data_IF_496471000025
#
_entry.id   IF_496471000025
#
_cell.length_a   1.000
_cell.length_b   1.000
_cell.length_c   1.000
_cell.angle_alpha   90.00
_cell.angle_beta   90.00
_cell.angle_gamma   90.00
#
_symmetry.space_group_name_H-M   'P 1'
#
loop_
_entity.id
_entity.type
_entity.pdbx_description
1 polymer ?
#
# COMPACT_ATOMS: atom_id res chain seq x y z
N UNK A 1 -14.79 6.60 36.12
CA UNK A 1 -15.75 5.36 36.08
C UNK A 1 -15.60 5.35 34.85
N UNK A 2 -15.03 5.10 33.98
CA UNK A 2 -15.33 4.46 32.55
C UNK A 2 -15.75 3.32 31.78
N UNK A 3 -16.60 2.90 31.42
CA UNK A 3 -17.48 2.21 30.78
C UNK A 3 -16.37 1.97 29.75
N UNK A 4 -15.94 0.60 29.77
CA UNK A 4 -15.22 0.06 28.61
C UNK A 4 -16.62 -1.34 28.18
N UNK A 5 -17.11 -0.58 27.43
CA UNK A 5 -18.34 -1.57 26.21
C UNK A 5 -17.44 -3.09 26.70
N UNK A 6 -18.13 -4.08 26.88
CA UNK A 6 -17.85 -5.57 26.77
C UNK A 6 -18.12 -6.22 25.64
N UNK A 7 -17.50 -5.47 24.58
CA UNK A 7 -17.34 -5.78 22.99
C UNK A 7 -17.64 -7.70 22.99
N UNK A 8 -18.65 -8.32 22.49
CA UNK A 8 -18.65 -9.64 22.03
C UNK A 8 -17.28 -10.08 21.85
N UNK A 9 -16.64 -10.48 22.57
CA UNK A 9 -15.19 -11.62 22.31
C UNK A 9 -15.45 -12.74 21.44
N UNK A 10 -15.02 -12.25 20.32
CA UNK A 10 -14.74 -13.71 19.52
C UNK A 10 -14.44 -15.06 19.58
N UNK A 11 -13.35 -14.82 20.59
CA UNK A 11 -12.01 -16.00 20.60
C UNK A 11 -11.45 -16.36 19.68
N UNK A 12 -10.97 -15.32 18.80
CA UNK A 12 -10.69 -15.37 17.65
C UNK A 12 -8.85 -13.92 18.17
N UNK A 13 -7.61 -15.47 18.49
CA UNK A 13 -6.26 -14.56 18.54
C UNK A 13 -6.04 -14.24 17.02
N UNK A 14 -5.02 -13.53 16.79
CA UNK A 14 -4.62 -13.39 15.23
C UNK A 14 -3.14 -12.90 15.52
N UNK A 15 -2.46 -13.51 14.76
CA UNK A 15 -0.80 -12.45 14.77
C UNK A 15 -0.97 -12.18 13.42
N UNK A 16 -1.14 -11.13 13.40
CA UNK A 16 -0.45 -10.53 12.35
C UNK A 16 0.72 -9.73 11.73
N UNK A 17 1.35 -9.92 10.55
CA UNK A 17 3.05 -10.26 10.27
C UNK A 17 3.06 -8.74 9.12
N UNK A 18 3.54 -7.81 9.48
CA UNK A 18 4.60 -6.65 8.12
C UNK A 18 6.07 -6.82 8.50
N UNK A 19 6.71 -6.43 7.09
CA UNK A 19 8.17 -6.58 7.05
C UNK A 19 8.96 -5.21 7.60
N UNK A 20 7.86 -4.20 7.98
CA UNK A 20 8.22 -2.84 8.13
C UNK A 20 7.65 -2.34 9.16
N UNK A 21 8.49 -1.51 9.72
CA UNK A 21 7.16 -0.34 10.71
C UNK A 21 7.54 0.85 10.27
N UNK A 22 7.58 1.23 8.83
CA UNK A 22 7.77 2.56 7.68
C UNK A 22 6.62 1.97 6.95
N UNK A 23 5.61 3.49 7.24
CA UNK A 23 4.29 3.57 6.20
C UNK A 23 4.79 3.21 4.92
N UNK A 24 4.05 2.15 4.66
CA UNK A 24 3.86 1.43 3.15
C UNK A 24 2.39 1.15 2.64
N UNK A 25 2.18 0.87 1.75
CA UNK A 25 1.24 0.92 1.34
C UNK A 25 0.34 -0.54 2.02
N UNK A 26 0.96 -2.06 2.04
CA UNK A 26 1.22 -3.10 2.93
C UNK A 26 1.02 -2.93 4.32
N UNK A 27 1.79 -2.23 4.69
CA UNK A 27 2.04 -1.80 6.20
C UNK A 27 0.92 -1.33 6.41
N UNK A 28 0.33 -0.02 5.67
CA UNK A 28 -0.59 0.93 6.49
C UNK A 28 -2.06 0.23 6.24
N UNK A 29 -2.00 -0.70 5.33
CA UNK A 29 -2.89 -1.98 4.93
C UNK A 29 -3.16 -2.89 6.69
N UNK A 30 -1.81 -3.37 6.74
CA UNK A 30 -2.24 -4.28 8.08
C UNK A 30 -2.64 -3.65 8.94
N UNK A 31 -2.18 -2.04 9.35
CA UNK A 31 -2.20 -1.60 10.65
C UNK A 31 -3.72 -1.40 10.70
N UNK A 32 -4.46 -0.68 10.06
CA UNK A 32 -6.01 -0.53 9.76
C UNK A 32 -6.78 -1.72 9.61
N UNK A 33 -6.46 -2.29 9.00
CA UNK A 33 -7.15 -4.10 9.17
C UNK A 33 -7.02 -4.57 10.36
N UNK A 34 -5.93 -4.11 11.44
CA UNK A 34 -5.49 -4.83 12.19
C UNK A 34 -6.48 -4.08 13.82
N UNK A 35 -6.79 -2.74 13.66
CA UNK A 35 -7.54 -1.55 14.55
C UNK A 35 -8.91 -2.61 14.29
N UNK A 36 -9.07 -2.16 12.73
CA UNK A 36 -11.19 -2.55 12.60
C UNK A 36 -11.41 -4.29 12.85
N UNK A 37 -10.62 -5.03 13.05
CA UNK A 37 -10.45 -6.74 13.57
C UNK A 37 -10.69 -6.42 14.66
N UNK A 38 -9.66 -5.49 15.75
CA UNK A 38 -9.65 -5.17 17.15
C UNK A 38 -11.20 -4.82 17.82
N UNK A 39 -11.87 -3.51 16.90
CA UNK A 39 -12.56 -2.90 17.28
C UNK A 39 -13.84 -3.90 16.91
N UNK A 40 -13.80 -4.95 16.13
CA UNK A 40 -15.04 -6.14 16.31
C UNK A 40 -15.18 -7.17 16.92
N UNK A 41 -13.71 -7.25 18.12
CA UNK A 41 -13.73 -8.66 19.00
C UNK A 41 -12.63 -9.09 18.86
N UNK A 42 -11.96 -9.46 17.99
CA UNK A 42 -10.54 -10.10 17.09
C UNK A 42 -9.69 -9.85 18.46
N UNK A 43 -8.87 -10.59 19.19
CA UNK A 43 -7.96 -10.38 20.07
C UNK A 43 -6.56 -10.34 18.92
N UNK A 44 -6.46 -8.93 18.00
CA UNK A 44 -5.15 -9.05 17.04
C UNK A 44 -4.19 -8.39 17.62
N UNK A 45 -2.56 -8.54 17.73
CA UNK A 45 -1.48 -8.53 17.82
C UNK A 45 -0.81 -8.70 16.63
N UNK A 46 -0.06 -7.39 16.12
CA UNK A 46 1.18 -6.89 14.88
C UNK A 46 2.07 -7.34 15.72
N UNK A 47 2.70 -8.08 14.71
CA UNK A 47 4.38 -8.04 14.22
C UNK A 47 4.90 -7.41 13.35
N UNK A 48 6.07 -7.01 13.21
CA UNK A 48 6.85 -6.10 12.75
C UNK A 48 8.49 -6.66 12.94
N UNK A 49 9.42 -5.82 11.58
CA UNK A 49 10.35 -6.36 11.98
C UNK A 49 11.07 -4.27 11.51
N UNK A 50 12.00 -4.63 12.28
CA UNK A 50 13.07 -3.02 11.95
C UNK A 50 14.50 -3.74 12.22
N UNK A 51 15.03 -2.70 11.25
CA UNK A 51 16.58 -3.03 11.74
C UNK A 51 17.53 -2.72 12.84
N UNK A 52 18.37 -3.78 13.65
CA UNK A 52 19.14 -3.45 15.06
C UNK A 52 19.68 -1.99 14.62
N UNK A 53 20.56 -1.78 13.87
CA UNK A 53 21.03 -0.70 13.70
C UNK A 53 20.21 1.05 13.55
N UNK A 54 18.89 0.61 13.37
CA UNK A 54 18.28 2.01 13.07
C UNK A 54 17.16 2.67 14.33
N UNK A 55 18.02 2.98 15.40
CA UNK A 55 16.80 3.74 16.31
C UNK A 55 15.41 4.22 16.19
N UNK A 56 15.34 4.87 14.61
CA UNK A 56 14.16 5.38 14.47
C UNK A 56 13.12 4.55 13.94
N UNK A 57 13.52 2.99 13.75
CA UNK A 57 13.06 2.30 12.90
C UNK A 57 11.84 1.41 13.95
N UNK A 58 12.09 1.48 15.40
CA UNK A 58 11.77 1.68 16.59
C UNK A 58 10.60 2.41 17.28
N UNK A 59 10.67 3.09 16.59
CA UNK A 59 9.83 4.84 17.06
C UNK A 59 8.67 4.99 15.77
N UNK A 60 8.72 4.59 14.96
CA UNK A 60 8.03 4.62 13.88
C UNK A 60 6.44 4.93 13.70
N UNK A 61 5.82 4.91 12.45
CA UNK A 61 4.12 4.68 12.55
C UNK A 61 3.72 3.92 13.51
N UNK A 62 4.08 2.83 13.82
CA UNK A 62 3.30 2.06 15.09
C UNK A 62 3.49 2.58 16.32
N UNK A 63 3.43 3.66 16.26
CA UNK A 63 3.12 4.42 17.95
C UNK A 63 1.77 4.86 17.84
N UNK A 64 1.34 5.24 16.69
CA UNK A 64 -0.29 5.31 16.20
C UNK A 64 -1.29 4.09 16.64
N UNK A 65 -0.92 2.54 16.36
CA UNK A 65 -1.80 1.63 16.66
C UNK A 65 -2.24 1.56 17.83
N UNK A 66 -3.74 1.59 17.72
CA UNK A 66 -4.53 1.30 18.89
C UNK A 66 -4.62 -0.46 18.91
N UNK A 67 -4.05 -1.10 18.91
CA UNK A 67 -3.52 -2.51 19.40
C UNK A 67 -2.06 -2.69 19.67
N UNK A 68 -2.04 -3.91 20.44
CA UNK A 68 -1.18 -4.70 20.84
C UNK A 68 0.17 -5.08 19.57
N UNK A 69 1.10 -4.68 19.61
CA UNK A 69 2.21 -5.22 18.87
C UNK A 69 3.85 -5.59 19.24
N UNK A 70 4.52 -5.95 18.41
CA UNK A 70 5.73 -6.13 19.28
C UNK A 70 6.81 -6.23 17.72
N UNK A 71 7.92 -5.46 17.78
CA UNK A 71 8.96 -5.86 16.97
C UNK A 71 9.96 -6.43 16.80
N UNK A 72 10.43 -7.25 16.08
CA UNK A 72 11.77 -8.10 16.23
C UNK A 72 12.24 -7.30 15.48
N UNK A 73 14.19 -7.79 15.76
CA UNK A 73 15.37 -6.81 15.23
C UNK A 73 15.64 -7.89 14.22
N UNK A 74 16.46 -7.22 13.11
CA UNK A 74 17.43 -7.96 12.24
C UNK A 74 18.16 -7.59 11.84
N UNK A 75 19.51 -7.76 12.04
CA UNK A 75 20.68 -7.27 11.36
C UNK A 75 20.53 -6.95 9.57
N UNK A 76 20.99 -5.53 9.23
CA UNK A 76 21.17 -5.06 8.09
C UNK A 76 22.27 -5.74 7.10
N UNK A 77 21.69 -6.09 5.81
CA UNK A 77 22.52 -6.55 4.88
C UNK A 77 22.60 -6.09 3.56
N UNK A 78 23.57 -5.43 2.84
CA UNK A 78 23.37 -4.74 1.64
C UNK A 78 22.77 -5.76 0.64
N UNK A 79 23.06 -7.18 0.47
CA UNK A 79 22.69 -8.41 -0.09
C UNK A 79 21.62 -8.61 0.17
N UNK A 80 20.28 -8.24 -1.00
CA UNK A 80 18.88 -8.66 -0.52
C UNK A 80 18.63 -9.92 -0.29
N UNK A 81 19.00 -11.50 -0.55
CA UNK A 81 18.57 -12.24 -0.49
C UNK A 81 19.27 -12.28 0.96
N UNK A 82 19.93 -12.19 1.17
CA UNK A 82 20.71 -12.16 2.84
C UNK A 82 19.77 -11.55 4.00
N UNK A 83 19.33 -10.34 3.70
CA UNK A 83 18.95 -9.61 4.51
C UNK A 83 16.86 -10.20 4.28
N UNK A 84 17.05 -10.78 3.74
CA UNK A 84 15.05 -11.56 3.24
C UNK A 84 15.13 -12.28 4.68
N UNK A 85 17.08 -13.21 4.31
CA UNK A 85 16.95 -14.69 4.89
C UNK A 85 16.61 -14.26 6.99
N UNK A 86 17.42 -13.26 6.99
CA UNK A 86 18.07 -12.82 8.08
C UNK A 86 16.41 -12.34 8.83
N UNK A 87 15.56 -11.65 8.20
CA UNK A 87 14.66 -11.27 8.05
C UNK A 87 13.27 -12.59 8.69
N UNK A 88 13.36 -12.93 7.59
CA UNK A 88 12.27 -14.84 7.92
C UNK A 88 12.78 -15.04 9.10
N UNK A 89 14.01 -15.49 9.47
CA UNK A 89 14.61 -15.82 11.05
C UNK A 89 14.29 -15.57 12.15
N UNK A 90 14.27 -13.83 12.20
CA UNK A 90 13.65 -13.24 13.18
C UNK A 90 12.37 -13.88 12.97
N UNK A 91 11.39 -13.77 12.68
CA UNK A 91 10.01 -14.35 12.25
C UNK A 91 10.02 -15.76 12.89
N UNK A 92 10.82 -16.53 12.24
CA UNK A 92 10.86 -17.99 12.98
C UNK A 92 10.94 -18.47 13.94
N UNK A 93 12.00 -17.39 14.49
CA UNK A 93 12.23 -17.91 16.05
C UNK A 93 11.85 -17.11 17.04
N UNK A 94 10.75 -15.82 16.14
CA UNK A 94 10.44 -14.86 17.24
C UNK A 94 8.92 -15.22 17.50
N UNK A 95 8.28 -15.39 16.70
CA UNK A 95 6.68 -15.38 16.66
C UNK A 95 6.79 -16.51 17.84
N UNK A 96 4.97 -16.15 18.22
CA UNK A 96 4.31 -16.78 19.27
C UNK A 96 3.85 -18.00 18.64
N UNK A 97 2.96 -19.02 19.13
CA UNK A 97 2.93 -20.39 18.59
C UNK A 97 1.36 -20.28 19.35
N UNK A 98 0.90 -19.54 19.41
CA UNK A 98 -0.50 -19.94 20.37
C UNK A 98 -1.76 -19.04 19.76
N UNK A 99 -1.07 -18.11 18.68
CA UNK A 99 -2.22 -17.68 17.91
C UNK A 99 -3.18 -18.53 17.09
N UNK A 100 -4.50 -17.99 17.27
CA UNK A 100 -5.53 -19.22 16.32
C UNK A 100 -5.74 -19.04 14.81
N UNK A 101 -4.80 -17.98 14.48
CA UNK A 101 -4.90 -17.25 13.26
C UNK A 101 -3.55 -16.60 12.89
N UNK A 102 -2.74 -16.61 11.97
CA UNK A 102 -1.73 -16.52 11.17
C UNK A 102 -1.92 -15.41 9.63
N UNK A 103 -1.44 -14.27 9.72
CA UNK A 103 -2.37 -13.60 8.52
C UNK A 103 -0.94 -13.11 8.66
N UNK A 104 -0.27 -13.24 7.09
CA UNK A 104 0.99 -12.48 6.82
C UNK A 104 0.55 -11.30 5.62
N UNK A 105 0.96 -10.20 5.36
CA UNK A 105 0.58 -8.88 4.39
C UNK A 105 2.02 -8.61 3.41
N UNK A 106 2.80 -9.99 3.50
CA UNK A 106 4.15 -9.73 2.87
C UNK A 106 5.08 -11.19 2.35
N UNK A 107 5.72 -11.34 1.47
CA UNK A 107 6.73 -12.85 1.39
C UNK A 107 7.58 -12.64 2.62
N UNK A 108 8.03 -11.83 3.15
CA UNK A 108 8.83 -12.40 4.34
C UNK A 108 8.10 -12.98 5.71
N UNK A 109 6.91 -12.32 6.05
CA UNK A 109 6.06 -12.91 6.78
C UNK A 109 5.32 -14.52 6.16
N UNK A 110 5.01 -14.96 5.09
CA UNK A 110 4.91 -15.67 4.32
C UNK A 110 5.88 -16.26 4.48
N UNK A 111 6.98 -16.53 4.21
CA UNK A 111 7.85 -17.54 3.82
C UNK A 111 8.17 -17.96 5.47
N UNK A 112 7.98 -17.21 6.57
CA UNK A 112 8.54 -17.60 7.94
C UNK A 112 7.40 -18.02 8.23
N UNK A 113 6.32 -18.04 8.11
CA UNK A 113 5.18 -18.97 8.50
C UNK A 113 4.75 -20.80 8.06
N UNK A 114 5.07 -20.24 6.44
CA UNK A 114 5.29 -21.26 5.56
C UNK A 114 6.24 -22.43 6.25
N UNK A 115 8.08 -22.00 6.34
CA UNK A 115 8.95 -22.04 7.10
C UNK A 115 8.44 -23.33 8.75
N UNK A 116 7.82 -22.47 8.99
CA UNK A 116 7.42 -22.70 10.80
C UNK A 116 6.11 -23.92 10.77
N UNK A 117 5.25 -23.92 9.62
CA UNK A 117 4.46 -24.72 9.40
C UNK A 117 5.23 -26.32 8.93
N UNK A 118 6.10 -26.32 7.93
CA UNK A 118 6.90 -27.31 7.29
C UNK A 118 7.74 -27.93 9.08
N UNK A 119 8.11 -27.51 9.59
CA UNK A 119 8.44 -28.41 10.64
C UNK A 119 7.98 -27.95 11.81
N UNK A 120 6.10 -28.29 11.91
CA UNK A 120 5.22 -28.95 12.57
C UNK A 120 5.25 -27.82 13.85
N UNK A 121 5.94 -26.26 13.68
CA UNK A 121 5.38 -25.87 15.16
C UNK A 121 4.27 -24.37 15.09
N UNK A 122 3.75 -24.83 13.69
CA UNK A 122 2.70 -24.27 13.64
C UNK A 122 1.26 -25.05 13.67
N UNK A 123 0.01 -25.32 13.68
CA UNK A 123 -0.75 -26.22 13.28
C UNK A 123 -2.37 -25.19 13.18
N UNK A 124 -2.22 -23.64 13.48
CA UNK A 124 -3.58 -22.98 12.85
C UNK A 124 -3.31 -22.69 11.59
N UNK A 125 -4.14 -22.22 10.79
CA UNK A 125 -4.77 -21.55 9.62
C UNK A 125 -3.59 -20.43 9.02
N UNK A 126 -3.25 -20.45 7.79
CA UNK A 126 -2.40 -19.13 7.43
C UNK A 126 -2.77 -18.34 6.56
N UNK A 127 -3.19 -17.22 7.11
CA UNK A 127 -3.82 -15.89 5.69
C UNK A 127 -2.74 -15.51 5.30
N UNK A 128 -2.47 -15.11 4.05
CA UNK A 128 -1.78 -14.37 3.46
C UNK A 128 -3.01 -12.99 2.36
N UNK A 129 -2.30 -11.99 2.83
CA UNK A 129 -2.98 -10.42 1.68
C UNK A 129 -1.63 -10.32 0.97
N UNK A 130 -2.05 -10.58 -0.40
CA UNK A 130 -1.37 -10.19 -1.86
C UNK A 130 -1.84 -8.74 -2.35
N UNK A 131 -0.97 -7.91 -1.47
CA UNK A 131 -1.02 -6.10 -2.39
C UNK A 131 -0.53 -6.35 -4.14
N UNK A 132 0.35 -7.03 -4.57
CA UNK A 132 0.69 -7.13 -5.84
C UNK A 132 2.23 -8.46 -5.48
N UNK A 133 2.28 -9.29 -6.47
CA UNK A 133 3.17 -9.98 -7.10
C UNK A 133 4.70 -9.45 -7.42
N UNK A 134 5.94 -9.34 -6.72
CA UNK A 134 7.19 -9.03 -6.97
C UNK A 134 7.83 -10.33 -7.92
N UNK A 135 7.99 -9.29 -9.23
CA UNK A 135 8.92 -9.92 -10.27
C UNK A 135 10.26 -9.92 -10.08
N UNK A 136 11.11 -10.97 -9.15
CA UNK A 136 12.23 -11.07 -8.86
C UNK A 136 12.68 -11.68 -9.91
N UNK A 137 13.58 -11.31 -11.08
CA UNK A 137 14.69 -11.74 -11.61
C UNK A 137 15.81 -12.48 -10.57
N UNK A 138 15.89 -12.35 -9.78
CA UNK A 138 16.86 -13.27 -8.60
C UNK A 138 15.99 -14.30 -8.24
N UNK A 139 16.56 -16.08 -8.81
CA UNK A 139 15.59 -16.84 -8.36
C UNK A 139 15.32 -17.22 -6.94
N UNK A 140 16.05 -17.05 -5.88
CA UNK A 140 16.01 -17.18 -4.63
C UNK A 140 14.80 -16.16 -3.81
N UNK A 141 14.88 -14.82 -4.20
CA UNK A 141 13.85 -13.75 -4.09
C UNK A 141 12.40 -14.57 -4.64
N UNK A 142 12.43 -15.38 -5.89
CA UNK A 142 11.38 -14.97 -6.29
C UNK A 142 10.36 -16.61 -5.87
N UNK A 143 11.14 -17.75 -5.65
CA UNK A 143 11.43 -18.79 -4.71
C UNK A 143 10.45 -18.26 -3.37
N UNK A 144 11.03 -17.28 -2.69
CA UNK A 144 10.40 -16.61 -1.45
C UNK A 144 9.35 -16.32 -1.59
N UNK A 145 8.50 -14.95 -2.98
CA UNK A 145 7.17 -15.10 -2.91
C UNK A 145 6.53 -16.08 -3.90
N UNK A 146 6.92 -16.94 -4.29
CA UNK A 146 6.02 -18.05 -4.50
C UNK A 146 6.22 -19.00 -3.41
N UNK A 147 6.66 -19.30 -2.54
CA UNK A 147 6.39 -19.89 -1.19
C UNK A 147 5.10 -19.16 -0.46
N UNK A 148 5.53 -18.15 0.04
CA UNK A 148 4.55 -17.18 0.51
C UNK A 148 3.13 -17.02 -0.10
N UNK A 149 2.84 -17.16 -1.30
CA UNK A 149 1.65 -17.52 -2.05
C UNK A 149 1.13 -18.15 -2.11
N UNK A 150 2.22 -19.72 -2.47
CA UNK A 150 1.29 -21.22 -2.87
C UNK A 150 1.40 -21.48 -1.41
N UNK A 151 2.12 -21.32 -0.17
CA UNK A 151 1.74 -22.14 1.16
C UNK A 151 0.70 -21.66 2.13
N UNK A 152 0.40 -20.49 1.68
CA UNK A 152 -0.74 -19.86 2.28
C UNK A 152 -2.24 -20.61 2.04
N UNK A 153 -2.98 -21.41 3.32
CA UNK A 153 -4.09 -22.22 2.39
C UNK A 153 -5.22 -21.05 2.66
N UNK A 154 -5.25 -19.62 2.75
CA UNK A 154 -6.36 -19.17 2.31
C UNK A 154 -5.18 -17.67 1.84
N UNK A 155 -5.99 -16.69 0.80
CA UNK A 155 -5.30 -15.76 0.40
C UNK A 155 -6.66 -14.70 -0.21
N UNK A 156 -5.79 -13.67 0.87
CA UNK A 156 -7.00 -12.34 0.14
C UNK A 156 -5.80 -11.56 -1.22
N UNK A 157 -6.52 -10.56 -1.71
CA UNK A 157 -6.19 -10.12 -2.92
C UNK A 157 -6.74 -8.44 -3.17
N UNK A 158 -6.09 -7.29 -3.40
CA UNK A 158 -6.70 -5.91 -2.95
C UNK A 158 -7.27 -5.58 -4.48
N UNK A 159 -7.74 -6.73 -5.15
CA UNK A 159 -8.39 -6.39 -6.43
C UNK A 159 -8.72 -7.65 -7.03
N UNK A 160 -9.83 -7.09 -8.01
CA UNK A 160 -10.19 -8.31 -9.18
C UNK A 160 -8.96 -9.03 -9.72
N UNK A 161 -8.22 -7.87 -10.45
CA UNK A 161 -7.30 -7.66 -10.97
C UNK A 161 -6.15 -8.65 -10.51
N UNK A 162 -5.50 -8.81 -9.39
CA UNK A 162 -4.97 -9.16 -8.64
C UNK A 162 -5.30 -10.86 -8.56
N UNK A 163 -7.05 -11.10 -8.34
CA UNK A 163 -7.23 -12.31 -8.45
C UNK A 163 -7.07 -13.36 -9.45
N UNK A 164 -6.92 -12.92 -10.42
CA UNK A 164 -7.62 -13.32 -11.98
C UNK A 164 -5.81 -13.77 -11.96
N UNK A 165 -4.93 -12.78 -12.03
CA UNK A 165 -3.74 -12.97 -12.23
C UNK A 165 -3.15 -14.46 -11.29
N UNK A 166 -3.74 -14.35 -10.01
CA UNK A 166 -3.43 -15.20 -9.20
C UNK A 166 -4.14 -16.59 -9.53
N UNK A 167 -4.70 -16.64 -10.26
CA UNK A 167 -5.60 -18.19 -10.50
C UNK A 167 -5.13 -18.40 -11.81
N UNK A 168 -4.75 -17.49 -12.68
CA UNK A 168 -3.92 -17.74 -14.12
C UNK A 168 -2.53 -17.92 -14.07
N UNK A 169 -2.08 -17.34 -13.15
CA UNK A 169 -0.90 -17.79 -13.04
C UNK A 169 -0.17 -18.94 -12.10
N UNK A 170 -0.93 -19.30 -10.93
CA UNK A 170 -0.69 -20.08 -9.93
C UNK A 170 -1.64 -21.02 -9.74
N UNK A 171 -2.95 -21.02 -10.00
CA UNK A 171 -3.85 -22.05 -9.98
C UNK A 171 -4.53 -22.15 -8.80
N UNK A 172 -4.33 -20.63 -7.76
CA UNK A 172 -4.56 -20.43 -6.47
C UNK A 172 -6.19 -19.32 -6.42
N UNK A 173 -7.02 -19.87 -5.83
CA UNK A 173 -8.07 -19.29 -5.32
C UNK A 173 -7.63 -18.30 -4.45
N UNK A 174 -8.65 -16.81 -4.38
CA UNK A 174 -8.61 -16.32 -3.63
C UNK A 174 -9.77 -15.00 -3.21
N UNK A 175 -10.16 -14.51 -1.98
CA UNK A 175 -10.68 -13.68 -1.68
C UNK A 175 -10.53 -12.02 -1.91
N UNK A 176 -11.52 -11.31 -2.93
CA UNK A 176 -10.90 -9.81 -2.80
C UNK A 176 -11.30 -8.98 -1.56
N UNK A 177 -9.93 -8.07 -1.15
CA UNK A 177 -10.33 -7.93 0.09
C UNK A 177 -10.15 -6.17 -0.51
N UNK A 178 -11.15 -5.60 -0.95
CA UNK A 178 -10.18 -4.24 -1.43
C UNK A 178 -9.63 -3.22 0.14
N UNK A 179 -9.04 -2.47 -0.05
CA UNK A 179 -8.17 -1.30 0.68
C UNK A 179 -9.70 -0.47 1.45
N UNK A 180 -9.43 -0.21 2.35
CA UNK A 180 -10.42 1.00 2.78
C UNK A 180 -9.96 2.52 2.97
N UNK A 181 -11.03 3.02 3.17
CA UNK A 181 -10.21 4.29 3.59
C UNK A 181 -11.22 5.20 4.65
N UNK A 182 -10.34 5.94 5.46
CA UNK A 182 -10.86 6.74 6.53
C UNK A 182 -11.10 8.12 6.15
N UNK A 183 -12.25 8.98 6.06
CA UNK A 183 -12.64 9.96 5.66
C UNK A 183 -12.20 10.59 6.68
N UNK A 184 -12.41 10.62 8.01
CA UNK A 184 -12.33 11.29 8.90
C UNK A 184 -10.86 11.77 9.17
N UNK A 185 -9.81 10.65 8.60
CA UNK A 185 -8.25 11.04 8.70
C UNK A 185 -7.92 12.41 7.76
N UNK A 186 -8.76 12.90 6.29
CA UNK A 186 -8.77 13.57 5.97
C UNK A 186 -10.37 15.15 5.70
N UNK A 187 -10.84 14.61 6.57
CA UNK A 187 -11.84 15.60 6.70
C UNK A 187 -11.19 17.09 7.16
N UNK A 188 -10.48 17.37 7.57
CA UNK A 188 -9.61 18.52 8.22
C UNK A 188 -8.87 19.09 7.36
N UNK A 189 -8.80 19.21 5.84
CA UNK A 189 -7.68 19.42 5.36
C UNK A 189 -7.21 21.09 5.22
N UNK A 190 -5.90 21.60 5.67
CA UNK A 190 -5.90 22.83 5.48
C UNK A 190 -5.79 23.28 4.80
N UNK A 191 -5.99 25.33 4.84
CA UNK A 191 -6.20 26.03 3.52
C UNK A 191 -5.22 25.82 2.62
N UNK A 192 -5.17 25.81 1.59
CA UNK A 192 -4.43 26.01 0.30
C UNK A 192 -3.49 26.97 0.81
N UNK A 193 -2.32 26.88 0.76
CA UNK A 193 -1.15 27.68 0.44
C UNK A 193 -0.37 28.09 -0.67
N UNK A 194 -0.46 27.21 -1.58
CA UNK A 194 -0.14 27.60 -2.82
C UNK A 194 -0.68 28.76 -4.00
N UNK A 195 -0.13 29.14 -4.83
CA UNK A 195 -0.69 30.24 -6.02
C UNK A 195 -0.83 29.42 -7.24
N UNK A 196 0.50 28.48 -7.80
CA UNK A 196 0.55 28.34 -8.92
C UNK A 196 -0.24 26.72 -8.82
N UNK A 197 -0.29 26.40 -10.46
CA UNK A 197 -0.45 25.00 -10.23
C UNK A 197 0.10 23.98 -10.08
N UNK A 198 -0.44 23.02 -9.31
CA UNK A 198 0.79 22.13 -8.93
C UNK A 198 0.26 20.36 -9.26
N UNK A 199 0.86 19.63 -9.80
CA UNK A 199 0.97 18.29 -9.68
C UNK A 199 1.21 17.46 -8.50
N UNK A 200 0.76 16.82 -8.28
CA UNK A 200 1.67 15.76 -6.99
C UNK A 200 1.27 14.30 -7.08
N UNK A 201 2.70 13.42 -6.82
CA UNK A 201 3.26 12.36 -6.88
C UNK A 201 3.36 11.72 -5.47
N UNK A 202 2.42 10.95 -5.00
CA UNK A 202 2.92 10.22 -3.99
C UNK A 202 2.79 8.97 -3.77
N UNK A 203 4.04 8.24 -3.43
CA UNK A 203 4.86 7.09 -3.77
C UNK A 203 6.23 6.55 -3.26
N UNK A 204 6.13 5.37 -4.07
CA UNK A 204 7.39 4.26 -4.12
C UNK A 204 8.83 5.21 -5.30
N UNK A 205 9.66 4.92 -4.99
CA UNK A 205 10.96 5.34 -6.43
C UNK A 205 10.82 3.98 -7.16
N UNK A 206 10.47 3.35 -7.15
CA UNK A 206 10.68 2.00 -8.15
C UNK A 206 9.91 2.23 -9.12
N UNK A 207 10.22 1.62 -10.28
CA UNK A 207 10.33 2.22 -11.68
C UNK A 207 9.15 1.38 -11.79
N UNK A 208 8.80 0.74 -11.35
CA UNK A 208 6.96 0.32 -11.47
C UNK A 208 6.15 1.43 -10.88
N UNK A 209 6.15 2.51 -10.32
CA UNK A 209 5.35 3.54 -10.04
C UNK A 209 5.59 4.68 -10.98
N UNK A 210 6.38 4.54 -12.31
CA UNK A 210 6.45 5.55 -13.02
C UNK A 210 6.56 6.83 -13.44
N UNK A 211 7.29 7.19 -11.95
CA UNK A 211 7.86 8.56 -11.52
C UNK A 211 8.63 9.49 -13.28
N UNK A 212 9.64 8.26 -13.68
CA UNK A 212 10.22 8.75 -15.09
C UNK A 212 9.09 9.16 -16.01
N UNK A 213 8.05 8.36 -16.29
CA UNK A 213 6.90 8.79 -17.30
C UNK A 213 6.37 10.10 -17.04
N UNK A 214 6.32 10.20 -15.56
CA UNK A 214 5.37 11.47 -15.51
C UNK A 214 6.78 12.81 -15.45
N UNK A 215 7.90 12.73 -15.17
CA UNK A 215 9.07 13.35 -15.22
C UNK A 215 9.10 13.75 -16.81
N UNK A 216 9.28 12.96 -17.82
CA UNK A 216 8.96 12.78 -19.11
C UNK A 216 7.53 13.68 -19.57
N UNK A 217 6.25 13.19 -18.66
CA UNK A 217 5.33 14.20 -19.55
C UNK A 217 5.33 15.67 -19.03
N UNK A 218 5.74 16.21 -17.76
CA UNK A 218 6.17 17.32 -17.08
C UNK A 218 6.99 18.10 -17.85
N UNK A 219 7.61 17.93 -18.63
CA UNK A 219 8.22 18.53 -20.02
C UNK A 219 7.60 19.02 -20.67
N UNK A 220 6.39 18.04 -21.68
CA UNK A 220 5.64 18.74 -21.92
C UNK A 220 4.58 19.59 -21.85
N UNK A 221 4.48 19.12 -19.95
CA UNK A 221 3.04 20.18 -19.74
C UNK A 221 3.83 22.04 -19.17
N UNK A 222 5.12 21.52 -18.81
CA UNK A 222 5.65 22.89 -19.00
C UNK A 222 5.46 23.86 -20.19
N UNK A 223 5.88 23.33 -20.91
CA UNK A 223 5.64 24.22 -21.91
C UNK A 223 3.73 25.43 -22.57
N UNK A 224 3.30 24.43 -21.73
CA UNK A 224 1.65 24.84 -21.66
C UNK A 224 1.10 25.29 -20.96
N UNK A 225 1.84 25.27 -19.50
CA UNK A 225 1.35 25.56 -18.45
C UNK A 225 3.15 25.89 -17.68
N UNK A 226 3.07 26.81 -18.59
CA UNK A 226 5.40 27.78 -17.46
C UNK A 226 5.10 27.59 -15.92
N UNK A 227 4.08 27.99 -15.29
CA UNK A 227 3.87 27.94 -14.24
C UNK A 227 3.92 26.60 -13.13
N UNK A 228 3.52 25.61 -13.94
CA UNK A 228 3.68 24.20 -13.22
C UNK A 228 4.51 24.04 -12.42
N UNK A 229 3.86 23.15 -11.00
CA UNK A 229 5.51 22.11 -10.29
C UNK A 229 4.60 21.18 -10.30
N UNK A 230 5.93 19.92 -10.12
CA UNK A 230 5.82 18.76 -9.71
C UNK A 230 6.05 18.54 -8.31
N UNK A 231 5.34 18.32 -7.42
CA UNK A 231 5.98 18.09 -5.88
C UNK A 231 6.11 16.33 -5.60
N UNK A 232 6.50 15.68 -5.75
CA UNK A 232 6.63 14.17 -5.40
C UNK A 232 7.44 14.49 -4.08
N UNK A 233 6.30 13.45 -3.26
CA UNK A 233 6.44 12.51 -2.03
C UNK A 233 6.78 10.52 -2.40
N UNK A 234 8.08 10.51 -2.28
CA UNK A 234 8.24 9.08 -2.84
C UNK A 234 9.96 8.75 -1.95
N UNK A 235 9.55 7.94 -1.60
CA UNK A 235 10.29 6.79 -0.51
C UNK A 235 11.39 5.45 -1.27
N UNK A 236 12.32 5.69 -1.02
CA UNK A 236 13.16 4.50 -1.48
C UNK A 236 12.27 3.46 -1.07
N UNK A 237 12.23 2.30 -2.02
CA UNK A 237 11.58 1.23 -2.38
C UNK A 237 11.67 -0.21 -1.45
N UNK A 238 11.49 -0.95 -1.31
CA UNK A 238 11.83 -2.10 -0.54
C UNK A 238 13.41 -2.73 -0.74
N UNK A 239 13.74 -2.50 -2.08
CA UNK A 239 14.99 -3.15 -2.77
C UNK A 239 16.45 -2.40 -1.72
N UNK A 240 15.86 -1.19 -1.36
CA UNK A 240 16.79 -0.23 -0.73
C UNK A 240 17.99 0.24 -1.95
N UNK A 241 17.04 0.59 -2.87
CA UNK A 241 17.97 1.40 -4.20
C UNK A 241 17.13 2.58 -4.08
N UNK A 242 18.23 3.86 -3.65
CA UNK A 242 17.55 5.05 -4.60
C UNK A 242 17.89 5.44 -5.40
N UNK A 243 16.57 5.71 -6.23
CA UNK A 243 16.39 5.66 -7.00
C UNK A 243 16.16 7.10 -7.85
N UNK A 244 16.23 8.29 -7.17
CA UNK A 244 15.99 9.86 -6.96
C UNK A 244 17.59 10.42 -7.93
N UNK A 245 18.64 9.77 -7.21
CA UNK A 245 20.20 10.88 -8.69
C UNK A 245 19.52 10.45 -10.02
N UNK A 246 18.92 8.98 -10.08
CA UNK A 246 18.79 8.65 -11.87
C UNK A 246 17.29 9.50 -11.92
N UNK A 247 16.21 9.92 -11.54
CA UNK A 247 15.46 10.89 -11.54
C UNK A 247 15.84 12.25 -11.63
N UNK A 248 16.86 12.50 -11.02
CA UNK A 248 16.80 14.14 -10.99
C UNK A 248 18.01 14.37 -11.81
N UNK A 249 18.65 13.49 -12.62
CA UNK A 249 19.84 13.56 -13.81
C UNK A 249 18.77 13.49 -15.01
N UNK A 250 17.45 12.64 -15.05
CA UNK A 250 16.75 12.48 -16.05
C UNK A 250 16.04 14.24 -16.27
N UNK A 251 15.53 14.74 -14.99
CA UNK A 251 14.93 16.12 -14.70
C UNK A 251 15.87 17.31 -15.27
N UNK A 252 17.11 17.21 -14.69
CA UNK A 252 18.05 17.97 -15.40
C UNK A 252 18.37 18.06 -16.73
N UNK A 253 18.81 16.61 -17.63
CA UNK A 253 18.35 16.52 -19.31
C UNK A 253 17.14 17.31 -19.84
N UNK A 254 16.36 17.43 -19.44
CA UNK A 254 14.99 17.43 -20.04
C UNK A 254 14.57 19.09 -19.51
N UNK A 255 15.78 20.46 -18.18
CA UNK A 255 15.52 21.35 -18.50
C UNK A 255 13.94 21.52 -17.28
N UNK A 256 13.70 20.81 -16.67
CA UNK A 256 12.83 21.06 -15.35
C UNK A 256 13.03 20.71 -14.24
N UNK A 257 14.10 20.35 -13.62
CA UNK A 257 14.56 20.30 -12.61
C UNK A 257 13.98 21.38 -11.42
N UNK A 258 14.12 22.98 -12.28
CA UNK A 258 13.58 23.93 -10.71
C UNK A 258 12.21 23.94 -10.45
N UNK A 259 11.29 22.95 -12.06
CA UNK A 259 9.69 22.92 -11.26
C UNK A 259 9.64 21.52 -10.30
N UNK A 260 10.71 20.77 -9.79
CA UNK A 260 10.32 19.72 -9.43
C UNK A 260 10.84 19.77 -7.88
N UNK A 261 9.85 19.52 -7.09
CA UNK A 261 9.80 19.65 -5.60
C UNK A 261 10.14 18.35 -4.86
N UNK A 262 11.35 17.69 -4.06
CA UNK A 262 11.05 16.61 -4.02
C UNK A 262 11.46 16.31 -2.54
N UNK A 263 10.40 15.31 -2.07
CA UNK A 263 10.46 14.88 -0.24
C UNK A 263 10.95 13.56 -0.36
N UNK A 264 11.69 12.52 0.51
CA UNK A 264 11.98 11.42 0.50
C UNK A 264 10.93 10.88 1.52
N UNK A 265 10.79 11.56 2.59
CA UNK A 265 9.93 11.81 3.41
C UNK A 265 9.15 12.58 3.95
N UNK A 266 7.62 12.84 4.38
CA UNK A 266 6.89 13.70 5.58
C UNK A 266 6.25 13.29 6.63
N UNK A 267 5.99 13.96 7.14
CA UNK A 267 4.72 13.73 8.10
C UNK A 267 3.55 13.75 8.04
N UNK A 268 2.82 13.72 8.21
CA UNK A 268 1.09 13.27 8.38
C UNK A 268 0.43 14.86 7.99
N UNK A 269 1.17 15.64 8.72
CA UNK A 269 0.01 17.01 8.94
C UNK A 269 0.59 17.60 6.81
N UNK A 270 2.12 17.26 6.93
CA UNK A 270 2.99 17.98 5.44
C UNK A 270 2.38 16.98 4.30
N UNK A 271 2.26 15.68 4.56
CA UNK A 271 1.61 14.73 3.05
C UNK A 271 -0.27 15.95 2.93
N UNK A 272 -0.78 15.99 4.40
CA UNK A 272 -2.29 16.71 4.03
C UNK A 272 -1.82 17.77 3.61
N UNK A 273 -1.11 18.99 3.94
CA UNK A 273 -0.95 19.74 3.20
C UNK A 273 -0.87 20.00 1.50
N UNK A 274 0.26 18.91 1.19
CA UNK A 274 0.29 18.78 -0.79
C UNK A 274 -0.81 18.02 -0.70
N UNK A 275 -1.34 17.64 -0.09
CA UNK A 275 -3.19 17.09 -0.69
C UNK A 275 -3.74 18.37 -0.68
N UNK A 276 -4.00 19.36 0.04
CA UNK A 276 -4.68 20.68 0.43
C UNK A 276 -4.54 21.46 -1.00
N UNK A 277 -3.07 21.45 -1.42
CA UNK A 277 -1.92 22.64 -2.29
C UNK A 277 -2.10 22.03 -4.01
N UNK A 278 -2.53 20.76 -4.03
CA UNK A 278 -2.38 20.04 -5.63
C UNK A 278 -3.37 20.52 -6.08
N UNK A 279 -3.87 20.46 -7.48
CA UNK A 279 -4.40 20.83 -8.04
C UNK A 279 -5.25 18.86 -9.08
N UNK A 280 -4.24 18.21 -8.62
CA UNK A 280 -4.56 16.84 -9.14
C UNK A 280 -3.09 15.88 -8.62
N UNK A 281 -3.84 14.59 -8.50
CA UNK A 281 -2.87 13.42 -8.19
C UNK A 281 -2.37 12.70 -9.54
N UNK A 282 -1.29 12.19 -9.53
CA UNK A 282 -0.82 11.71 -10.96
C UNK A 282 0.09 10.53 -10.37
N UNK A 283 -0.67 9.29 -10.97
CA UNK A 283 0.00 8.23 -10.56
C UNK A 283 -0.01 6.90 -12.36
N UNK A 284 1.21 7.19 -12.41
CA UNK A 284 1.30 6.65 -14.06
C UNK A 284 2.00 5.25 -13.36
N UNK A 285 1.54 4.44 -12.78
CA UNK A 285 2.56 2.84 -12.58
C UNK A 285 1.91 2.14 -13.50
N UNK A 286 3.29 1.44 -14.18
CA UNK A 286 3.23 0.01 -14.91
C UNK A 286 2.57 -1.06 -14.23
N UNK A 287 2.47 -1.26 -13.18
CA UNK A 287 1.52 -2.45 -11.90
C UNK A 287 1.62 -1.59 -10.80
N UNK A 288 0.04 -1.68 -10.68
CA UNK A 288 -0.49 -1.25 -9.07
C UNK A 288 -1.30 -2.34 -8.50
N UNK A 289 -1.66 -2.19 -6.68
CA UNK A 289 -2.34 -3.48 -6.21
C UNK A 289 -3.69 -2.80 -6.47
N UNK A 290 -3.99 -1.73 -5.78
CA UNK A 290 -4.86 -0.87 -5.66
C UNK A 290 -4.74 0.69 -5.88
N UNK A 291 -4.01 1.18 -5.35
CA UNK A 291 -3.51 2.95 -5.35
C UNK A 291 -4.22 4.08 -4.17
N UNK A 292 -3.39 3.57 -2.67
CA UNK A 292 -3.66 4.25 -1.85
C UNK A 292 -3.55 5.63 -2.06
N UNK A 293 -2.90 6.25 -2.56
CA UNK A 293 -2.47 7.35 -2.70
C UNK A 293 -3.67 8.04 -4.09
N UNK A 294 -4.21 7.55 -4.63
CA UNK A 294 -5.28 7.96 -5.78
C UNK A 294 -6.28 7.69 -4.51
N UNK A 295 -6.83 6.68 -3.84
CA UNK A 295 -8.08 7.33 -2.65
C UNK A 295 -7.81 7.95 -1.98
N UNK A 296 -6.63 8.39 -1.54
CA UNK A 296 -6.31 10.04 -0.54
C UNK A 296 -6.29 10.75 -1.31
N UNK A 297 -6.10 11.39 -2.94
CA UNK A 297 -6.50 12.35 -3.31
C UNK A 297 -8.25 12.68 -3.59
N UNK A 298 -8.39 11.45 -4.01
CA UNK A 298 -9.94 11.33 -4.25
C UNK A 298 -11.20 12.00 -3.38
N UNK A 299 -10.47 11.00 -1.47
CA UNK A 299 -11.11 11.55 -0.81
C UNK A 299 -10.66 13.15 -0.39
N UNK A 300 -9.83 13.99 0.03
CA UNK A 300 -9.40 15.07 -0.31
C UNK A 300 -10.08 15.91 -1.90
N UNK A 301 -11.00 15.47 -2.50
CA UNK A 301 -11.79 16.06 -3.47
C UNK A 301 -10.67 16.25 -4.82
N UNK A 302 -9.48 15.52 -4.91
CA UNK A 302 -8.76 15.83 -6.11
C UNK A 302 -8.84 15.16 -7.26
N UNK A 303 -8.76 15.48 -8.28
CA UNK A 303 -8.60 14.93 -9.90
C UNK A 303 -7.60 13.82 -9.84
N UNK A 304 -7.76 12.82 -10.31
CA UNK A 304 -6.70 11.92 -10.64
C UNK A 304 -6.45 11.75 -11.89
N UNK A 305 -5.20 11.44 -12.25
CA UNK A 305 -4.55 11.13 -13.40
C UNK A 305 -3.48 9.47 -13.45
N UNK A 306 -4.16 8.45 -13.76
CA UNK A 306 -3.37 7.64 -13.38
C UNK A 306 -3.46 6.56 -14.91
N UNK A 307 -2.57 5.15 -14.56
CA UNK A 307 -2.23 4.34 -15.46
C UNK A 307 -3.63 3.83 -15.10
N UNK A 308 -4.18 2.88 -16.67
CA UNK A 308 -4.60 1.55 -16.68
C UNK A 308 -4.33 0.32 -16.26
N UNK A 309 -3.38 0.24 -15.10
CA UNK A 309 -2.99 -0.80 -14.57
C UNK A 309 -3.22 -1.45 -13.16
N UNK A 310 -3.21 -2.86 -12.95
CA UNK A 310 -3.47 -3.78 -12.29
C UNK A 310 -4.90 -3.24 -11.69
N UNK A 311 -4.96 -3.00 -10.25
CA UNK A 311 -6.63 -2.63 -9.76
C UNK A 311 -6.66 -1.39 -9.74
N UNK A 312 -6.27 -0.32 -10.32
CA UNK A 312 -6.38 1.08 -10.91
C UNK A 312 -7.68 1.78 -11.27
N UNK A 313 -8.27 0.49 -12.46
CA UNK A 313 -9.31 0.50 -12.75
C UNK A 313 -10.70 0.68 -12.23
N UNK A 314 -10.50 -0.22 -10.85
CA UNK A 314 -11.59 -0.95 -10.06
C UNK A 314 -11.83 -0.02 -9.10
N UNK A 315 -10.80 1.19 -9.13
CA UNK A 315 -10.48 2.22 -7.95
C UNK A 315 -11.49 3.72 -9.52
N UNK A 316 -11.09 3.93 -9.67
CA UNK A 316 -10.90 5.28 -10.78
C UNK A 316 -11.83 4.67 -11.74
N UNK A 317 -13.12 5.66 -12.39
CA UNK A 317 -14.10 5.24 -13.41
C UNK A 317 -13.48 6.47 -14.48
N UNK A 318 -12.34 6.08 -15.47
CA UNK A 318 -11.92 6.83 -16.80
C UNK A 318 -13.49 7.91 -17.22
N UNK A 319 -12.97 9.21 -17.40
CA UNK A 319 -13.68 10.36 -17.47
C UNK A 319 -14.78 10.55 -16.60
N UNK A 320 -14.85 10.10 -14.92
CA UNK A 320 -15.75 9.90 -14.36
C UNK A 320 -15.24 10.88 -12.95
N UNK A 321 -14.06 10.26 -12.52
CA UNK A 321 -13.97 10.37 -11.09
C UNK A 321 -12.39 11.00 -11.59
N UNK A 322 -11.80 10.67 -12.49
CA UNK A 322 -9.88 10.56 -13.04
C UNK A 322 -9.95 10.53 -14.66
N UNK A 323 -9.00 10.70 -14.94
CA UNK A 323 -8.47 10.02 -16.35
C UNK A 323 -7.39 9.13 -16.55
N UNK A 324 -8.06 8.18 -16.94
CA UNK A 324 -6.87 6.88 -17.31
C UNK A 324 -6.08 6.70 -18.84
N UNK A 325 -4.97 6.90 -18.10
CA UNK A 325 -4.22 6.36 -19.57
C UNK A 325 -3.37 5.14 -19.93
N UNK A 326 -3.27 4.82 -20.44
CA UNK A 326 -2.04 3.51 -20.98
C UNK A 326 -0.81 3.77 -20.23
N UNK A 327 -0.12 2.41 -19.94
CA UNK A 327 1.47 2.28 -19.30
C UNK A 327 2.05 2.62 -19.78
N UNK A 328 2.71 4.20 -19.61
CA UNK A 328 3.83 4.54 -20.05
C UNK A 328 3.41 5.52 -21.52
N UNK A 329 2.57 5.89 -21.65
CA UNK A 329 2.09 7.16 -22.74
C UNK A 329 2.31 8.25 -21.82
N UNK A 330 3.69 8.90 -22.32
CA UNK A 330 3.95 10.03 -21.80
C UNK A 330 3.17 11.16 -22.78
N UNK A 331 2.62 10.82 -23.96
CA UNK A 331 2.46 12.27 -24.33
C UNK A 331 0.64 12.00 -23.90
N UNK A 332 -0.37 11.28 -24.04
CA UNK A 332 -1.28 10.89 -23.40
C UNK A 332 -1.48 11.56 -21.75
N UNK A 333 -0.70 11.36 -21.22
CA UNK A 333 -0.16 11.37 -19.89
C UNK A 333 0.08 13.26 -19.43
N UNK A 334 0.77 13.76 -20.34
CA UNK A 334 1.08 15.11 -20.54
C UNK A 334 -0.40 16.17 -20.98
N UNK A 335 -1.43 15.51 -21.80
CA UNK A 335 -2.27 15.62 -22.72
C UNK A 335 -3.66 16.07 -21.70
N UNK A 336 -3.63 14.50 -20.18
CA UNK A 336 -4.79 15.19 -19.46
C UNK A 336 -3.86 15.22 -18.35
N UNK A 337 -2.84 15.63 -17.97
CA UNK A 337 -2.69 16.29 -16.94
C UNK A 337 -3.05 17.80 -17.76
N UNK A 338 -2.56 18.88 -19.00
CA UNK A 338 -3.02 20.08 -19.07
C UNK A 338 -4.75 20.09 -19.23
N UNK A 339 -5.11 18.86 -19.68
CA UNK A 339 -6.69 19.00 -19.40
C UNK A 339 -7.03 19.63 -18.13
N UNK A 340 -6.86 18.68 -17.34
CA UNK A 340 -7.32 18.91 -16.14
C UNK A 340 -6.31 20.80 -15.32
N UNK A 341 -5.72 20.75 -15.36
CA UNK A 341 -5.11 21.85 -14.89
C UNK A 341 -5.29 23.50 -15.83
N UNK A 342 -5.88 23.42 -17.53
CA UNK A 342 -6.46 24.28 -18.04
C UNK A 342 -8.19 24.73 -17.55
N UNK A 343 -8.69 23.19 -16.78
CA UNK A 343 -10.21 23.42 -16.73
C UNK A 343 -10.86 22.75 -14.93
N UNK A 344 -10.39 24.38 -14.54
CA UNK A 344 -11.13 24.28 -12.99
C UNK A 344 -12.35 23.44 -13.05
N UNK A 345 -13.54 23.62 -13.44
CA UNK A 345 -14.75 23.41 -13.79
C UNK A 345 -14.71 21.57 -13.70
N UNK A 346 -13.61 21.05 -15.00
CA UNK A 346 -13.51 19.37 -14.85
C UNK A 346 -13.38 18.90 -13.17
N UNK A 347 -11.98 19.93 -12.45
CA UNK A 347 -11.39 19.50 -11.64
C UNK A 347 -12.21 19.34 -10.49
N UNK A 348 -13.22 20.05 -10.20
CA UNK A 348 -14.55 20.10 -9.35
C UNK A 348 -15.27 18.90 -9.34
N UNK A 349 -15.84 18.60 -10.76
CA UNK A 349 -16.79 17.80 -11.27
C UNK A 349 -16.22 16.44 -10.71
N UNK A 350 -14.98 16.19 -11.12
CA UNK A 350 -13.79 14.62 -10.68
C UNK A 350 -13.72 14.59 -9.62
N UNK A 351 -13.25 15.85 -8.85
CA UNK A 351 -12.83 15.39 -7.61
C UNK A 351 -13.89 14.80 -6.64
N UNK A 352 -15.13 15.99 -7.00
CA UNK A 352 -16.33 15.23 -6.57
C UNK A 352 -16.46 14.40 -6.11
N UNK A 353 -17.41 13.54 -8.11
CA UNK A 353 -17.23 11.84 -8.06
C UNK A 353 -16.15 11.18 -7.47
N UNK A 354 -14.94 11.61 -7.61
CA UNK A 354 -14.13 10.72 -7.15
C UNK A 354 -14.21 10.72 -5.05
N UNK A 355 -14.42 11.55 -4.69
CA UNK A 355 -14.96 11.50 -3.37
C UNK A 355 -16.04 10.85 -2.97
N UNK A 356 -17.03 10.89 -3.61
CA UNK A 356 -18.16 10.19 -3.31
C UNK A 356 -17.83 8.35 -4.51
N UNK A 357 -16.85 8.18 -4.75
CA UNK A 357 -16.47 6.94 -5.33
C UNK A 357 -15.65 6.19 -4.20
N UNK A 358 -14.61 7.00 -3.71
CA UNK A 358 -13.72 6.53 -2.48
C UNK A 358 -14.42 6.12 -1.44
N UNK A 359 -15.67 6.96 -0.47
CA UNK A 359 -16.45 6.61 0.36
C UNK A 359 -17.11 5.32 0.16
N UNK A 360 -17.28 4.37 -0.56
CA UNK A 360 -17.37 3.16 -1.25
C UNK A 360 -16.73 2.11 -0.54
N UNK A 361 -15.32 2.39 -0.21
CA UNK A 361 -14.39 1.76 0.04
C UNK A 361 -13.92 2.14 1.41
N UNK A 362 -14.29 1.17 2.60
CA UNK A 362 -14.23 1.08 4.08
C UNK A 362 -13.65 0.12 4.43
N UNK A 363 -12.42 0.32 5.38
CA UNK A 363 -11.62 -0.67 6.34
C UNK A 363 -12.65 -1.50 7.11
N UNK A 364 -14.12 -0.93 7.58
CA UNK A 364 -14.44 -2.05 8.40
C UNK A 364 -15.81 -3.32 7.36
N UNK A 365 -15.64 -2.67 5.85
CA UNK A 365 -16.03 -3.59 5.08
C UNK A 365 -15.31 -4.77 4.83
N UNK A 366 -13.65 -4.09 4.33
CA UNK A 366 -12.47 -4.95 4.69
C UNK A 366 -12.27 -6.09 5.73
N UNK A 367 -12.65 -5.72 6.70
CA UNK A 367 -12.28 -6.21 8.22
C UNK A 367 -13.34 -6.93 8.48
N UNK A 368 -14.83 -6.75 7.59
CA UNK A 368 -15.87 -7.75 8.19
C UNK A 368 -15.58 -9.10 6.93
N UNK A 369 -14.97 -8.85 5.94
CA UNK A 369 -15.11 -9.89 4.63
C UNK A 369 -13.73 -10.59 5.33
N UNK A 370 -12.45 -10.18 5.80
CA UNK A 370 -11.60 -11.41 6.77
C UNK A 370 -12.15 -11.61 7.57
N UNK A 371 -13.27 -11.41 8.60
CA UNK A 371 -13.21 -11.85 9.96
C UNK A 371 -14.27 -12.80 9.55
N UNK A 372 -15.13 -12.99 8.55
CA UNK A 372 -15.99 -14.07 8.35
C UNK A 372 -14.99 -15.41 7.46
N UNK A 373 -13.90 -15.04 6.94
CA UNK A 373 -13.04 -15.98 6.10
C UNK A 373 -12.26 -16.33 7.25
N UNK A 374 -12.17 -16.13 8.29
CA UNK A 374 -11.21 -16.31 9.98
C UNK A 374 -12.36 -17.58 9.92
N UNK A 375 -13.16 -17.01 10.61
CA UNK A 375 -14.52 -17.44 11.42
C UNK A 375 -15.04 -18.79 10.44
N UNK A 376 -14.70 -18.92 9.14
CA UNK A 376 -14.94 -20.33 8.09
C UNK A 376 -13.78 -21.03 8.42
N UNK A 377 -12.50 -20.36 8.22
CA UNK A 377 -10.97 -21.29 8.21
C UNK A 377 -10.89 -22.01 9.65
N UNK A 378 -11.46 -21.31 10.66
CA UNK A 378 -11.82 -22.05 12.34
C UNK A 378 -12.46 -22.96 12.02
N UNK A 379 -13.71 -22.80 11.41
CA UNK A 379 -14.83 -24.11 11.90
C UNK A 379 -14.28 -24.83 10.93
N UNK A 380 -14.13 -25.08 9.87
CA UNK A 380 -13.46 -25.98 8.95
C UNK A 380 -12.05 -26.74 9.87
N UNK A 381 -11.54 -26.09 10.19
CA UNK A 381 -10.61 -26.58 10.86
C UNK A 381 -10.69 -27.50 12.48
N UNK A 382 -11.79 -26.87 13.12
CA UNK A 382 -12.48 -28.10 14.18
C UNK A 382 -12.91 -29.02 13.79
N UNK A 383 -13.86 -29.28 12.52
CA UNK A 383 -14.50 -30.23 11.95
C UNK A 383 -13.50 -31.48 11.47
N UNK A 384 -12.68 -31.22 10.80
CA UNK A 384 -11.12 -31.79 10.76
C UNK A 384 -10.32 -32.69 11.54
N UNK A 385 -10.42 -31.90 12.69
CA UNK A 385 -9.91 -32.35 13.87
C UNK A 385 -10.52 -33.79 14.47
N UNK A 386 -11.53 -34.27 14.49
CA UNK A 386 -12.58 -35.13 15.07
C UNK A 386 -12.00 -36.43 14.02
#
# INVERSE_FOLDING_TARGET
MLFRGQGLQLGISVAMLTYSTRPRGGVVHALKLAERLSSKGADVKLYSLARSDDPSALSGYFRKVNVPYKIFEYEWHPDLVTRLERMIDSYSFGLPRDASIYHAQDCVGGTALARMKAKGLLSAPIFRTIHHIDDFSEPRLFRFEQKAVSLAEHRFVVSKYWQRELRNDYGLDSVVTYNGMDAADFANLPPRSTKGPTVLFVGGLEPRKGLEYLIRAMEKVTHVVPDVRLVTVAKTGFRGIDQWPTYRTLAEELGILDRIEYHESVDESTLLQFYADCDLLVLPSKTEGWGLSLMEAMVCRKPVVASRAGGIPELVRDGIDGILVDPGDVRWLAEAIVSLLNDPQLRERMGGAGRDRSMGFSWDRTAQVVLESYESALNGFRAGSV
#
